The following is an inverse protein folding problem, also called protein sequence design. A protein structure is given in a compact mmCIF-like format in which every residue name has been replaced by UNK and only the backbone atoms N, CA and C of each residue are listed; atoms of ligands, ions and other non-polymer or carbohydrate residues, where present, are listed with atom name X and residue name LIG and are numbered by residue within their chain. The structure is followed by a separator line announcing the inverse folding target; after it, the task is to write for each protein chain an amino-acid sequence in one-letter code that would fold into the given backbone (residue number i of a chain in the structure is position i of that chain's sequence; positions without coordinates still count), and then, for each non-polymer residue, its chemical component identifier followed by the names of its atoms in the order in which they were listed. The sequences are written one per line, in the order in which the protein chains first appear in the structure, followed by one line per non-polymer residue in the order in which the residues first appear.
data_IF_301733652572
#
_entry.id   IF_301733652572
#
_cell.length_a   1.000
_cell.length_b   1.000
_cell.length_c   1.000
_cell.angle_alpha   90.00
_cell.angle_beta   90.00
_cell.angle_gamma   90.00
#
_symmetry.space_group_name_H-M   'P 1'
#
loop_
_entity.id
_entity.type
_entity.pdbx_description
1 polymer ?
#
# COMPACT_ATOMS: atom_id res chain seq x y z
N UNK A 1 -23.83 6.51 -16.46
CA UNK A 1 -22.91 4.98 -17.03
C UNK A 1 -21.78 6.31 -16.81
N UNK A 2 -20.47 6.00 -15.78
CA UNK A 2 -19.37 7.30 -16.29
C UNK A 2 -18.23 6.43 -16.64
N UNK A 3 -18.29 6.42 -18.12
CA UNK A 3 -17.33 6.00 -19.08
C UNK A 3 -16.31 7.23 -19.55
N UNK A 4 -15.43 7.38 -18.32
CA UNK A 4 -14.78 8.51 -18.61
C UNK A 4 -13.42 7.93 -20.02
N UNK A 5 -12.93 8.89 -21.01
CA UNK A 5 -12.24 8.14 -22.23
C UNK A 5 -10.88 7.72 -21.73
N UNK A 6 -10.41 7.49 -20.24
CA UNK A 6 -8.84 6.87 -20.35
C UNK A 6 -9.57 5.72 -19.42
N UNK A 7 -10.65 5.12 -19.35
CA UNK A 7 -11.34 3.63 -18.45
C UNK A 7 -10.85 2.95 -19.54
N UNK A 8 -10.86 2.98 -20.85
CA UNK A 8 -10.41 1.69 -21.38
C UNK A 8 -9.02 1.78 -21.61
N UNK A 9 -7.87 2.42 -21.10
CA UNK A 9 -6.77 2.70 -21.48
C UNK A 9 -6.25 1.73 -20.32
N UNK A 10 -4.95 0.80 -20.53
CA UNK A 10 -4.00 0.03 -19.03
C UNK A 10 -3.26 1.08 -18.72
N UNK A 11 -2.94 2.81 -19.33
CA UNK A 11 -2.55 3.37 -18.48
C UNK A 11 -3.22 4.33 -17.02
N UNK A 12 -4.49 4.06 -17.53
CA UNK A 12 -5.02 4.70 -16.02
C UNK A 12 -5.16 3.79 -15.19
N UNK A 13 -4.33 2.64 -15.16
CA UNK A 13 -4.96 1.85 -13.42
C UNK A 13 -3.02 2.39 -13.05
N UNK A 14 -2.17 2.54 -13.88
CA UNK A 14 -0.57 3.26 -13.38
C UNK A 14 -0.63 4.28 -13.16
N UNK A 15 -1.09 5.00 -14.20
CA UNK A 15 -0.93 6.62 -13.27
C UNK A 15 -2.13 6.61 -12.23
N UNK A 16 -3.06 5.59 -11.92
CA UNK A 16 -3.77 6.06 -10.29
C UNK A 16 -2.43 5.36 -9.43
N UNK A 17 -2.12 4.14 -9.74
CA UNK A 17 -0.65 3.59 -8.70
C UNK A 17 0.21 4.75 -8.82
N UNK A 18 0.92 5.56 -9.65
CA UNK A 18 1.64 6.31 -9.68
C UNK A 18 1.48 7.74 -8.98
N UNK A 19 -0.02 8.30 -9.06
CA UNK A 19 -0.62 9.19 -7.75
C UNK A 19 -0.23 8.55 -6.54
N UNK A 20 -0.57 7.44 -6.32
CA UNK A 20 -0.28 7.17 -5.02
C UNK A 20 1.19 7.28 -4.32
N UNK A 21 2.27 6.52 -5.58
CA UNK A 21 3.57 6.52 -4.69
C UNK A 21 3.70 8.23 -4.42
N UNK A 22 3.59 9.01 -5.71
CA UNK A 22 3.76 10.53 -5.29
C UNK A 22 3.40 11.10 -4.36
N UNK A 23 1.88 10.80 -3.88
CA UNK A 23 1.43 11.39 -2.47
C UNK A 23 2.19 10.92 -1.30
N UNK A 24 2.74 9.28 -1.40
CA UNK A 24 3.39 8.76 -0.22
C UNK A 24 5.09 9.23 -0.74
N UNK A 25 5.49 9.73 -1.36
CA UNK A 25 6.83 10.45 -1.36
C UNK A 25 6.54 11.70 -0.69
N UNK A 26 5.81 12.49 -1.67
CA UNK A 26 5.67 14.30 -1.22
C UNK A 26 5.41 13.56 0.66
N UNK A 27 4.35 13.19 1.16
CA UNK A 27 4.56 12.97 2.37
C UNK A 27 5.40 12.84 3.10
N UNK A 28 6.66 11.93 2.84
CA UNK A 28 8.06 11.37 3.53
C UNK A 28 8.74 13.12 3.48
N UNK A 29 8.65 13.57 2.46
CA UNK A 29 10.00 14.37 2.31
C UNK A 29 9.09 16.12 2.89
N UNK A 30 7.66 15.77 3.23
CA UNK A 30 7.06 16.98 3.93
C UNK A 30 7.67 16.67 5.41
N UNK A 31 7.30 15.32 5.80
CA UNK A 31 7.70 15.07 7.42
C UNK A 31 9.03 15.47 7.42
N UNK A 32 10.12 15.37 6.68
CA UNK A 32 11.74 15.77 6.78
C UNK A 32 11.78 17.03 7.33
N UNK A 33 11.10 18.04 6.54
CA UNK A 33 10.95 19.51 6.89
C UNK A 33 10.20 20.08 7.93
N UNK A 34 9.74 19.19 9.10
CA UNK A 34 9.02 19.76 9.98
C UNK A 34 9.66 18.73 10.87
N UNK A 35 10.43 17.64 11.04
CA UNK A 35 10.55 16.99 12.16
C UNK A 35 12.41 17.56 12.15
N UNK A 36 12.90 17.74 13.79
CA UNK A 36 14.01 18.13 13.77
C UNK A 36 14.93 17.12 13.23
N UNK A 37 16.69 17.89 12.83
CA UNK A 37 17.57 16.84 12.80
C UNK A 37 18.05 16.08 13.58
N UNK A 38 18.12 16.15 14.79
CA UNK A 38 18.61 15.89 15.82
C UNK A 38 17.54 13.81 15.67
N UNK A 39 16.70 13.87 15.59
CA UNK A 39 15.49 12.74 15.53
C UNK A 39 15.69 12.29 14.11
N UNK A 40 16.13 12.90 13.38
CA UNK A 40 16.45 11.92 11.72
C UNK A 40 17.63 11.42 12.11
N UNK A 41 18.80 11.53 12.89
CA UNK A 41 19.82 11.04 12.38
C UNK A 41 20.09 9.37 13.41
N UNK A 42 19.23 9.64 14.39
CA UNK A 42 18.69 8.23 14.55
C UNK A 42 17.88 6.86 13.71
N UNK A 43 17.20 7.89 12.86
CA UNK A 43 15.67 7.02 11.92
C UNK A 43 16.88 6.83 10.78
N UNK A 44 18.38 7.19 10.64
CA UNK A 44 18.77 7.14 9.15
C UNK A 44 19.50 5.60 9.17
N UNK A 45 20.10 5.55 10.27
CA UNK A 45 20.15 4.01 10.96
C UNK A 45 19.38 2.67 10.42
N UNK A 46 17.54 3.46 10.14
CA UNK A 46 16.83 2.25 9.72
C UNK A 46 16.43 1.92 8.53
N UNK A 47 16.12 3.50 7.55
CA UNK A 47 15.68 3.95 6.75
C UNK A 47 16.14 3.56 5.60
N UNK A 48 17.69 3.48 6.02
CA UNK A 48 19.08 3.86 5.16
C UNK A 48 19.28 5.30 4.69
N UNK A 49 20.70 5.41 3.51
CA UNK A 49 21.18 6.51 3.56
C UNK A 49 20.26 7.14 2.15
N UNK A 50 19.71 8.44 2.68
CA UNK A 50 19.08 9.15 1.52
C UNK A 50 19.82 9.12 0.18
N UNK A 51 18.67 8.60 -0.76
CA UNK A 51 19.61 8.49 -1.98
C UNK A 51 19.28 9.90 -2.64
N UNK A 52 17.98 10.26 -2.81
CA UNK A 52 17.06 11.44 -3.60
C UNK A 52 16.30 12.47 -2.85
N UNK A 53 16.63 13.84 -2.33
CA UNK A 53 15.48 14.56 -1.66
C UNK A 53 15.47 13.91 -0.64
N UNK A 54 15.72 13.42 0.25
CA UNK A 54 15.79 12.73 1.79
C UNK A 54 14.62 11.88 1.34
N UNK A 55 14.57 11.26 0.27
CA UNK A 55 13.94 10.14 -0.16
C UNK A 55 14.66 8.50 0.38
N UNK A 56 14.21 7.79 1.38
CA UNK A 56 15.29 6.91 1.84
C UNK A 56 14.83 5.87 0.79
N UNK A 57 15.59 4.52 0.92
CA UNK A 57 15.43 3.20 -0.10
C UNK A 57 14.22 2.25 1.10
N UNK A 58 14.01 2.49 2.12
CA UNK A 58 12.54 1.98 2.44
C UNK A 58 11.65 2.67 2.73
N UNK A 59 11.35 3.85 2.05
CA UNK A 59 10.55 5.18 2.19
C UNK A 59 9.80 4.68 0.39
N UNK A 60 11.09 4.67 -0.49
CA UNK A 60 11.20 4.48 -1.73
C UNK A 60 9.63 2.94 -2.20
N UNK A 61 10.45 2.08 -1.04
CA UNK A 61 9.85 0.53 -0.90
C UNK A 61 8.41 0.51 -0.51
N UNK A 62 8.11 1.55 0.18
CA UNK A 62 6.88 1.51 1.05
C UNK A 62 5.56 2.22 -0.26
N UNK A 63 6.58 3.30 -0.70
CA UNK A 63 5.65 4.27 -2.19
C UNK A 63 5.13 2.96 -3.06
N UNK A 64 6.41 2.56 -3.46
CA UNK A 64 5.78 1.41 -4.65
C UNK A 64 5.46 -0.07 -4.20
N UNK A 65 5.24 -0.18 -3.31
CA UNK A 65 4.68 -1.09 -2.81
C UNK A 65 3.02 -1.23 -2.76
N UNK A 66 2.60 0.06 -1.84
CA UNK A 66 1.33 0.58 -2.09
C UNK A 66 0.95 1.19 -3.60
N UNK A 67 1.77 1.78 -4.60
CA UNK A 67 1.34 1.50 -5.99
C UNK A 67 1.12 0.45 -6.60
N UNK A 68 2.07 -0.49 -6.56
CA UNK A 68 1.73 -1.55 -7.07
C UNK A 68 -0.04 -2.07 -6.65
N UNK A 69 0.45 -2.39 -5.10
CA UNK A 69 -1.00 -2.73 -5.02
C UNK A 69 -1.91 -2.00 -5.66
N UNK A 70 -2.57 -0.52 -5.87
CA UNK A 70 -3.38 -0.02 -5.89
C UNK A 70 -3.59 -0.06 -7.81
N UNK A 71 -2.37 -0.21 -8.35
CA UNK A 71 -2.22 -0.40 -9.74
C UNK A 71 -2.79 -1.99 -9.68
N UNK A 72 -2.68 -2.89 -9.30
CA UNK A 72 -3.77 -3.97 -9.07
C UNK A 72 -4.89 -3.97 -9.13
N UNK A 73 -5.26 -3.38 -7.62
CA UNK A 73 -6.98 -3.29 -7.49
C UNK A 73 -7.68 -2.18 -8.55
N UNK A 74 -6.85 -1.24 -9.16
CA UNK A 74 -7.53 -0.81 -10.27
C UNK A 74 -7.51 -1.45 -12.24
N UNK A 75 -6.57 -2.33 -11.88
CA UNK A 75 -6.44 -3.39 -12.93
C UNK A 75 -7.31 -4.35 -12.94
N UNK A 76 -7.47 -4.98 -11.51
CA UNK A 76 -8.41 -5.98 -11.33
C UNK A 76 -10.38 -5.15 -11.90
N UNK A 77 -10.73 -4.20 -11.59
CA UNK A 77 -11.48 -3.43 -11.30
C UNK A 77 -12.14 -3.01 -12.74
N UNK A 78 -11.20 -3.66 -14.15
CA UNK A 78 -11.40 -2.46 -15.50
C UNK A 78 -12.66 -2.59 -16.11
N UNK A 79 -13.32 -4.19 -15.82
CA UNK A 79 -14.59 -4.61 -16.37
C UNK A 79 -15.06 -5.46 -15.21
N UNK A 80 -15.43 -4.81 -14.32
CA UNK A 80 -16.30 -5.27 -12.99
C UNK A 80 -17.58 -5.55 -13.72
N UNK A 81 -18.52 -4.70 -14.35
CA UNK A 81 -20.13 -4.74 -14.78
C UNK A 81 -20.22 -5.89 -15.87
N UNK A 82 -19.04 -6.23 -16.33
CA UNK A 82 -19.30 -7.64 -17.97
C UNK A 82 -19.66 -8.39 -17.16
N UNK A 83 -17.79 -8.94 -16.46
CA UNK A 83 -18.18 -10.07 -15.16
C UNK A 83 -17.48 -11.34 -16.19
N UNK A 84 -16.84 -10.79 -17.44
CA UNK A 84 -15.68 -11.37 -18.12
C UNK A 84 -14.39 -12.22 -17.93
N UNK A 85 -14.10 -13.59 -18.32
CA UNK A 85 -12.90 -14.12 -18.10
C UNK A 85 -11.78 -13.70 -18.80
N UNK A 86 -11.35 -12.42 -18.64
CA UNK A 86 -10.61 -11.69 -18.61
C UNK A 86 -8.94 -11.60 -18.32
N UNK A 87 -8.03 -11.16 -18.81
CA UNK A 87 -6.38 -11.25 -18.26
C UNK A 87 -6.52 -10.23 -17.53
N UNK A 88 -7.20 -8.77 -17.51
CA UNK A 88 -7.01 -8.21 -16.03
C UNK A 88 -7.34 -8.50 -14.70
N UNK A 89 -8.05 -9.91 -14.58
CA UNK A 89 -7.95 -10.54 -13.21
C UNK A 89 -6.73 -11.00 -12.63
N UNK A 90 -6.31 -11.97 -13.58
CA UNK A 90 -4.98 -12.59 -12.82
C UNK A 90 -3.92 -11.46 -12.75
N UNK A 91 -3.65 -10.77 -14.09
CA UNK A 91 -3.10 -9.16 -13.60
C UNK A 91 -3.08 -8.67 -12.27
N UNK A 92 -4.38 -8.30 -12.27
CA UNK A 92 -4.55 -7.11 -10.82
C UNK A 92 -4.47 -7.82 -9.69
N UNK A 93 -4.87 -9.11 -9.61
CA UNK A 93 -4.59 -10.21 -8.34
C UNK A 93 -2.90 -10.19 -7.77
N UNK A 94 -2.25 -10.65 -9.45
CA UNK A 94 -0.93 -10.43 -8.93
C UNK A 94 -0.23 -9.04 -8.75
N UNK A 95 -0.61 -7.57 -9.06
CA UNK A 95 -0.11 -6.14 -9.05
C UNK A 95 -0.50 -6.71 -7.14
N UNK A 96 -1.76 -7.22 -6.88
CA UNK A 96 -2.29 -6.54 -5.50
C UNK A 96 -1.32 -7.80 -4.49
N UNK A 97 -0.97 -8.42 -4.68
CA UNK A 97 0.19 -10.11 -4.18
C UNK A 97 1.09 -9.03 -4.26
N UNK A 98 2.11 -9.30 -5.62
CA UNK A 98 3.47 -8.05 -5.36
C UNK A 98 3.71 -6.93 -4.57
N UNK A 99 2.44 -6.14 -4.55
CA UNK A 99 2.45 -4.84 -3.61
C UNK A 99 2.27 -5.36 -2.04
N UNK A 100 1.47 -5.82 -1.98
CA UNK A 100 1.36 -6.38 -0.45
C UNK A 100 2.83 -7.30 -0.22
N UNK A 101 3.48 -7.51 -1.22
CA UNK A 101 4.91 -8.58 -0.87
C UNK A 101 6.03 -7.49 -0.93
N UNK A 102 5.84 -6.61 -1.64
CA UNK A 102 6.65 -5.21 -1.26
C UNK A 102 6.46 -4.71 0.14
N UNK A 103 5.18 -4.31 0.43
CA UNK A 103 4.94 -3.90 1.58
C UNK A 103 5.49 -4.33 2.58
N UNK A 104 5.05 -5.53 2.46
CA UNK A 104 5.88 -6.74 4.03
C UNK A 104 7.27 -7.04 3.89
N UNK A 105 8.24 -6.71 3.09
CA UNK A 105 9.49 -6.59 2.78
C UNK A 105 10.20 -5.50 2.62
N UNK A 106 9.73 -4.14 2.34
CA UNK A 106 10.28 -2.55 2.62
C UNK A 106 11.10 -2.76 3.58
N UNK A 107 10.69 -2.78 4.84
CA UNK A 107 12.08 -2.52 5.93
C UNK A 107 13.16 -3.19 6.03
N UNK A 108 13.36 -4.64 5.13
CA UNK A 108 14.49 -5.17 4.72
C UNK A 108 15.10 -4.37 3.54
N UNK A 109 14.91 -3.51 3.10
CA UNK A 109 15.66 -2.61 1.73
C UNK A 109 16.48 -2.46 2.77
N UNK A 110 16.22 -1.56 3.80
CA UNK A 110 17.46 -1.03 4.21
C UNK A 110 18.65 -1.37 4.44
N UNK A 111 18.81 -2.89 4.82
CA UNK A 111 20.05 -3.88 4.82
C UNK A 111 20.53 -4.22 3.52
N UNK A 112 19.69 -4.21 2.76
CA UNK A 112 20.32 -4.60 1.23
C UNK A 112 20.60 -3.35 0.74
N UNK A 113 20.43 -2.18 0.71
CA UNK A 113 20.77 -1.26 -0.30
C UNK A 113 21.91 0.21 0.76
N UNK A 114 22.50 -0.66 1.77
CA UNK A 114 22.83 0.32 2.65
C UNK A 114 24.69 0.20 1.94
N UNK A 115 25.32 1.25 1.36
CA UNK A 115 25.98 1.22 0.77
C UNK A 115 27.52 1.75 1.92
N UNK A 116 26.87 1.33 3.20
CA UNK A 116 27.69 1.93 4.24
C UNK A 116 28.89 0.58 4.65
N UNK A 117 30.33 0.89 4.89
CA UNK A 117 30.91 -0.40 5.59
C UNK A 117 30.50 -0.81 7.26
N UNK A 118 29.38 0.08 7.61
CA UNK A 118 29.12 -0.46 8.87
C UNK A 118 27.36 -1.20 8.58
N UNK A 119 27.38 -2.10 9.83
CA UNK A 119 26.36 -3.32 9.76
C UNK A 119 25.11 -2.14 10.35
N UNK A 120 24.11 -2.16 8.92
CA UNK A 120 23.02 -1.53 9.30
C UNK A 120 21.93 -2.74 10.06
N UNK A 121 22.24 -2.74 11.14
CA UNK A 121 20.94 -3.13 12.03
C UNK A 121 19.24 -2.81 11.72
N UNK A 122 19.06 -2.79 10.85
CA UNK A 122 17.52 -2.90 10.14
C UNK A 122 15.94 -3.06 10.98
N UNK A 123 16.65 -3.94 12.00
CA UNK A 123 15.59 -5.32 13.07
C UNK A 123 15.77 -3.86 14.23
N UNK A 124 16.96 -3.36 14.52
CA UNK A 124 16.36 -2.42 15.74
C UNK A 124 16.06 -0.75 15.28
N UNK A 125 15.15 -0.05 16.32
CA UNK A 125 14.70 1.22 16.05
C UNK A 125 13.23 1.44 15.68
N UNK A 126 12.38 0.28 15.09
CA UNK A 126 10.85 0.03 14.75
C UNK A 126 10.91 0.23 15.98
N UNK A 127 9.35 0.63 16.55
CA UNK A 127 8.12 0.47 17.33
C UNK A 127 7.99 -1.29 17.36
N UNK A 128 7.66 -1.60 16.49
CA UNK A 128 7.12 -3.09 16.03
C UNK A 128 8.48 -3.91 15.73
N UNK A 129 8.33 -5.03 15.95
CA UNK A 129 9.24 -5.92 14.86
C UNK A 129 9.27 -6.00 13.36
N UNK A 130 10.27 -5.73 12.79
CA UNK A 130 9.97 -5.46 11.40
C UNK A 130 9.97 -6.93 10.26
N UNK A 131 10.48 -8.02 10.97
CA UNK A 131 10.74 -9.09 10.08
C UNK A 131 10.01 -10.13 10.15
N UNK A 132 8.99 -10.25 11.64
CA UNK A 132 7.60 -11.22 11.77
C UNK A 132 6.48 -10.61 12.14
N UNK A 133 6.38 -9.64 12.86
CA UNK A 133 5.02 -8.97 13.32
C UNK A 133 4.60 -8.57 12.12
N UNK A 134 5.25 -7.16 11.36
CA UNK A 134 4.57 -6.40 10.69
C UNK A 134 4.21 -7.28 9.69
N UNK A 135 5.31 -7.86 8.62
CA UNK A 135 4.53 -8.61 7.57
C UNK A 135 3.66 -9.49 7.61
N UNK A 136 3.20 -10.30 9.31
CA UNK A 136 2.40 -10.59 9.27
C UNK A 136 0.81 -10.11 9.58
N UNK A 137 1.56 -8.57 9.69
CA UNK A 137 -0.05 -7.50 9.69
C UNK A 137 -0.34 -7.19 8.62
N UNK A 138 0.52 -6.98 8.10
CA UNK A 138 0.47 -6.92 6.21
C UNK A 138 0.00 -8.12 5.18
N UNK A 139 -0.08 -9.35 5.66
CA UNK A 139 -0.62 -10.18 5.53
C UNK A 139 -2.13 -10.53 5.73
N UNK A 140 -2.31 -10.49 7.29
CA UNK A 140 -3.59 -10.56 7.93
C UNK A 140 -4.44 -9.12 6.85
N UNK A 141 -4.20 -8.10 6.51
CA UNK A 141 -4.87 -7.02 6.04
C UNK A 141 -4.97 -7.30 4.39
N UNK A 142 -3.93 -8.29 3.92
CA UNK A 142 -4.39 -8.59 1.73
C UNK A 142 -5.05 -9.44 2.42
N UNK A 143 -4.40 -10.63 3.04
CA UNK A 143 -5.07 -12.63 2.76
C UNK A 143 -6.57 -11.97 2.43
N UNK A 144 -7.35 -11.89 3.06
CA UNK A 144 -9.14 -11.68 2.76
C UNK A 144 -8.99 -11.24 1.46
N UNK A 145 -8.51 -9.85 1.08
CA UNK A 145 -8.83 -9.51 0.27
C UNK A 145 -8.53 -10.06 -1.67
N UNK A 146 -7.24 -11.24 -1.04
CA UNK A 146 -6.23 -12.19 -2.04
C UNK A 146 -7.22 -13.21 -2.42
N UNK A 147 -7.60 -13.94 -1.41
CA UNK A 147 -8.40 -14.68 -1.13
C UNK A 147 -10.22 -14.68 -1.89
N UNK A 148 -10.51 -14.03 -1.64
CA UNK A 148 -11.89 -12.87 -2.48
C UNK A 148 -11.46 -12.98 -3.78
N UNK A 149 -10.35 -12.37 -4.52
CA UNK A 149 -9.81 -12.53 -5.82
C UNK A 149 -9.71 -13.43 -6.70
N UNK A 150 -8.90 -14.48 -5.24
CA UNK A 150 -8.51 -15.53 -6.48
C UNK A 150 -9.93 -16.50 -6.53
N UNK A 151 -10.98 -16.77 -5.73
CA UNK A 151 -12.28 -16.95 -6.11
C UNK A 151 -12.75 -16.36 -7.43
N UNK A 152 -12.91 -15.07 -7.17
CA UNK A 152 -13.58 -14.00 -8.15
C UNK A 152 -12.71 -14.46 -9.55
N UNK A 153 -10.94 -14.78 -9.59
CA UNK A 153 -10.80 -15.71 -11.02
C UNK A 153 -10.99 -16.49 -11.26
N UNK A 154 -11.27 -17.45 -10.03
CA UNK A 154 -11.82 -18.93 -10.39
C UNK A 154 -13.09 -19.16 -11.20
N UNK A 155 -14.21 -17.57 -10.59
CA UNK A 155 -15.52 -17.91 -11.07
C UNK A 155 -15.88 -16.90 -11.30
N UNK A 156 -15.44 -16.10 -12.41
CA UNK A 156 -15.91 -14.12 -12.40
C UNK A 156 -17.49 -14.05 -12.49
N UNK A 157 -17.86 -13.42 -11.85
CA UNK A 157 -19.11 -12.49 -11.56
C UNK A 157 -19.04 -11.07 -11.10
N UNK A 158 -19.76 -10.36 -11.69
CA UNK A 158 -19.70 -8.99 -11.41
C UNK A 158 -19.63 -8.64 -9.98
N UNK A 159 -20.68 -9.41 -8.98
CA UNK A 159 -20.62 -9.77 -7.88
C UNK A 159 -19.29 -9.78 -7.20
N UNK A 160 -19.03 -10.71 -7.46
CA UNK A 160 -17.62 -11.33 -6.81
C UNK A 160 -16.47 -10.22 -6.88
N UNK A 161 -16.27 -9.53 -7.90
CA UNK A 161 -15.11 -8.81 -8.61
C UNK A 161 -15.78 -7.35 -7.72
N UNK A 162 -16.65 -7.07 -7.77
CA UNK A 162 -17.05 -5.67 -6.42
C UNK A 162 -16.65 -5.96 -5.12
N UNK A 163 -16.97 -6.85 -4.97
CA UNK A 163 -17.16 -7.59 -3.72
C UNK A 163 -15.59 -7.36 -2.98
N UNK A 164 -14.26 -8.01 -3.92
CA UNK A 164 -13.26 -8.35 -4.02
C UNK A 164 -12.31 -6.46 -4.22
N UNK A 165 -13.01 -5.45 -4.96
CA UNK A 165 -12.66 -4.10 -4.79
C UNK A 165 -13.04 -3.43 -4.00
N UNK A 166 -14.25 -3.55 -3.67
CA UNK A 166 -14.52 -3.15 -1.90
C UNK A 166 -13.63 -3.35 -0.87
N UNK A 167 -13.84 -4.97 -0.55
CA UNK A 167 -12.42 -5.41 0.41
C UNK A 167 -11.15 -4.65 0.09
N UNK A 168 -10.29 -4.89 -1.26
CA UNK A 168 -9.58 -4.16 -1.34
C UNK A 168 -9.00 -2.56 -0.92
N UNK A 169 -10.04 -1.97 -1.19
CA UNK A 169 -10.33 -0.29 -0.57
C UNK A 169 -10.38 -0.36 0.36
N UNK A 170 -10.92 -0.77 1.28
CA UNK A 170 -11.30 -0.96 2.66
C UNK A 170 -10.15 -1.48 3.67
N UNK A 171 -9.22 -2.23 2.74
CA UNK A 171 -7.60 -2.89 3.56
C UNK A 171 -6.91 -1.10 3.26
N UNK A 172 -6.80 -0.50 2.12
CA UNK A 172 -6.13 0.74 2.27
C UNK A 172 -5.85 1.40 3.41
N UNK A 173 -7.02 1.98 4.57
CA UNK A 173 -6.44 2.22 5.66
C UNK A 173 -5.80 1.55 6.49
N UNK A 174 -6.23 0.56 6.80
CA UNK A 174 -5.11 -0.35 7.33
C UNK A 174 -4.04 -0.48 7.42
N UNK A 175 -3.64 -0.57 5.87
CA UNK A 175 -2.29 -1.05 5.23
C UNK A 175 -1.48 0.49 5.81
N UNK A 176 -1.80 1.17 5.57
CA UNK A 176 -1.14 2.75 6.23
C UNK A 176 -1.18 2.91 7.29
N UNK A 177 -2.14 2.55 8.78
CA UNK A 177 -1.83 2.60 9.64
C UNK A 177 -1.00 1.46 10.36
N UNK A 178 -0.76 0.29 9.93
CA UNK A 178 0.20 -0.20 9.77
C UNK A 178 1.72 0.23 9.70
N UNK A 179 1.88 0.96 8.51
CA UNK A 179 3.12 1.25 8.07
C UNK A 179 3.30 2.50 9.22
N UNK A 180 2.69 3.33 9.76
CA UNK A 180 2.19 4.63 10.39
C UNK A 180 2.73 3.85 12.15
N UNK A 181 2.32 2.93 12.58
CA UNK A 181 2.75 1.96 13.54
C UNK A 181 4.12 1.44 13.69
N UNK A 182 4.89 1.23 12.66
CA UNK A 182 5.96 0.67 12.28
C UNK A 182 7.39 1.87 12.88
N UNK A 183 6.67 3.46 12.34
CA UNK A 183 7.46 4.15 12.45
C UNK A 183 7.43 5.31 13.13
N UNK A 184 5.75 5.34 13.89
CA UNK A 184 5.43 6.37 14.71
C UNK A 184 4.76 5.98 15.62
N UNK A 185 4.51 4.89 15.92
CA UNK A 185 4.16 4.16 16.94
C UNK A 185 2.30 4.07 17.20
N UNK A 186 1.91 4.34 18.26
CA UNK A 186 0.34 3.34 18.51
C UNK A 186 -1.07 4.33 18.46
N UNK A 187 -0.42 5.61 19.32
CA UNK A 187 -1.27 6.89 19.08
C UNK A 187 -1.24 7.42 17.69
N UNK A 188 -0.61 7.60 16.49
CA UNK A 188 -0.85 8.22 15.58
C UNK A 188 -1.36 6.92 14.40
N UNK A 189 -0.78 5.86 14.73
CA UNK A 189 -1.54 4.53 13.74
C UNK A 189 -2.98 4.39 14.52
N UNK A 190 -3.44 4.63 15.71
CA UNK A 190 -4.98 4.51 15.80
C UNK A 190 -5.79 5.72 15.18
N UNK A 191 -5.21 6.84 15.03
CA UNK A 191 -5.53 8.48 14.53
C UNK A 191 -6.25 8.06 12.78
N UNK A 192 -4.75 7.20 12.25
CA UNK A 192 -4.90 7.03 11.01
C UNK A 192 -5.85 6.16 11.00
N UNK A 193 -6.27 4.76 12.09
CA UNK A 193 -7.10 4.06 11.63
C UNK A 193 -8.70 4.58 11.91
N UNK A 194 -8.17 5.49 12.44
CA UNK A 194 -9.73 6.07 13.09
C UNK A 194 -10.25 6.94 11.53
N UNK A 195 -10.23 7.42 10.55
CA UNK A 195 -10.41 7.21 9.19
C UNK A 195 -11.01 6.51 8.75
N UNK A 196 -11.70 5.08 9.42
CA UNK A 196 -12.14 4.27 8.75
C UNK A 196 -13.52 4.61 8.93
N UNK A 197 -13.58 5.32 10.26
CA UNK A 197 -15.33 5.12 10.56
C UNK A 197 -15.71 6.23 10.20
N UNK A 198 -15.24 7.71 9.50
CA UNK A 198 -15.84 8.32 8.42
C UNK A 198 -16.02 7.95 6.78
N UNK A 199 -15.06 6.91 6.48
CA UNK A 199 -15.09 6.08 5.22
C UNK A 199 -16.28 5.32 5.40
N UNK A 200 -16.33 4.26 6.42
CA UNK A 200 -17.32 3.26 6.55
C UNK A 200 -18.85 4.37 6.71
N UNK A 201 -18.96 5.50 6.73
CA UNK A 201 -20.30 5.96 6.88
C UNK A 201 -20.23 7.02 6.25
N UNK A 202 -19.53 7.17 5.25
CA UNK A 202 -19.90 8.07 3.60
C UNK A 202 -19.91 6.81 3.03
N UNK A 203 -19.90 5.82 3.36
CA UNK A 203 -20.10 4.61 1.79
C UNK A 203 -21.15 3.77 2.44
N UNK A 204 -21.70 4.37 3.43
CA UNK A 204 -23.53 3.85 3.64
C UNK A 204 -24.41 4.70 3.18
N UNK A 205 -23.76 6.38 3.26
CA UNK A 205 -24.54 7.41 2.84
C UNK A 205 -24.34 7.66 1.62
N UNK A 206 -23.87 7.14 0.78
CA UNK A 206 -23.95 7.34 -0.44
C UNK A 206 -23.83 5.86 -1.69
N UNK A 207 -24.36 5.23 -0.99
CA UNK A 207 -24.97 3.88 -2.24
C UNK A 207 -25.89 4.34 -3.48
N UNK A 208 -25.81 4.95 -4.27
CA UNK A 208 -26.06 4.98 -5.42
C UNK A 208 -26.46 4.14 -5.66
N UNK A 209 -27.90 3.94 -6.02
CA UNK A 209 -28.54 3.02 -5.99
C UNK A 209 -28.24 2.11 -7.73
#
# INVERSE_FOLDING_TARGET
AYDGPFKRTRIASVLMGGCRVLSFLLGSTAAHSVIPAEQWQGRVSVLGEPVWMHITPVTFAFAIGMGLYITGVTTFARREAIGDRSMHLPLGWFGMTLGGVVLALAPRVAGVFSGADVPVDWTRGWQIDPAVIFPATIALMTVPTLARGWTAWQSPSPKRIQLTIKSAIMAIIPLMAAITMLGAGAIPSLCVFALMIPSMWLARRFRVT
#
